data_IF_880575897364
#
_entry.id   IF_880575897364
#
_cell.length_a   1.000
_cell.length_b   1.000
_cell.length_c   1.000
_cell.angle_alpha   90.00
_cell.angle_beta   90.00
_cell.angle_gamma   90.00
#
_symmetry.space_group_name_H-M   'P 1'
#
loop_
_entity.id
_entity.type
_entity.pdbx_description
1 polymer ?
#
# COMPACT_ATOMS: atom_id res chain seq x y z
N UNK A 1 -14.82 -0.64 15.08
CA UNK A 1 -13.55 -1.10 15.79
C UNK A 1 -12.94 0.26 16.94
N UNK A 2 -13.09 0.18 17.93
CA UNK A 2 -12.37 1.54 18.50
C UNK A 2 -11.00 1.57 18.38
N UNK A 3 -10.57 3.06 18.05
CA UNK A 3 -8.92 3.65 18.86
C UNK A 3 -8.29 2.78 19.85
N UNK A 4 -8.83 2.53 21.20
CA UNK A 4 -8.36 1.72 21.73
C UNK A 4 -7.83 0.00 21.61
N UNK A 5 -9.10 -0.72 21.02
CA UNK A 5 -9.20 -1.72 20.49
C UNK A 5 -7.92 -2.24 19.33
N UNK A 6 -7.34 -0.46 18.77
CA UNK A 6 -6.73 -0.76 17.18
C UNK A 6 -4.99 -0.68 17.94
N UNK A 7 -5.30 0.20 18.95
CA UNK A 7 -3.47 0.40 19.78
C UNK A 7 -3.58 -0.24 20.61
N UNK A 8 -4.50 -1.46 21.26
CA UNK A 8 -4.09 -2.59 22.24
C UNK A 8 -3.71 -3.70 21.26
N UNK A 9 -3.89 -3.45 19.97
CA UNK A 9 -3.68 -4.76 19.21
C UNK A 9 -2.38 -5.45 19.01
N UNK A 10 -1.89 -6.46 19.99
CA UNK A 10 -0.17 -6.78 19.97
C UNK A 10 0.38 -6.85 18.93
N UNK A 11 0.24 -7.41 17.89
CA UNK A 11 0.36 -7.87 16.97
C UNK A 11 -0.11 -7.39 15.28
N UNK A 12 0.89 -6.93 14.47
CA UNK A 12 0.38 -6.69 13.04
C UNK A 12 -0.11 -7.91 12.09
N UNK A 13 -0.47 -9.15 13.11
CA UNK A 13 -0.87 -10.13 11.97
C UNK A 13 -2.12 -10.35 12.38
N UNK A 14 -3.00 -10.18 13.76
CA UNK A 14 -4.23 -9.46 14.40
C UNK A 14 -4.79 -8.43 13.80
N UNK A 15 -4.06 -7.10 13.51
CA UNK A 15 -4.30 -6.04 12.84
C UNK A 15 -4.78 -6.06 11.20
N UNK A 16 -4.17 -6.94 10.29
CA UNK A 16 -4.60 -7.47 9.47
C UNK A 16 -5.59 -8.24 9.33
N UNK A 17 -5.75 -9.39 9.87
CA UNK A 17 -6.77 -10.20 10.06
C UNK A 17 -8.08 -9.34 9.92
N UNK A 18 -8.25 -8.74 10.96
CA UNK A 18 -9.45 -8.00 11.51
C UNK A 18 -9.91 -6.88 10.32
N UNK A 19 -8.53 -5.97 9.38
CA UNK A 19 -8.87 -5.35 8.45
C UNK A 19 -9.71 -6.15 7.17
N UNK A 20 -9.15 -7.71 6.94
CA UNK A 20 -9.32 -8.54 5.88
C UNK A 20 -11.01 -8.92 6.05
N UNK A 21 -11.21 -9.08 7.44
CA UNK A 21 -12.85 -9.47 7.80
C UNK A 21 -13.80 -7.94 7.55
N UNK A 22 -12.79 -6.84 8.05
CA UNK A 22 -13.98 -5.45 8.06
C UNK A 22 -13.74 -4.44 6.89
N UNK A 23 -12.76 -4.14 6.39
CA UNK A 23 -12.56 -3.58 5.27
C UNK A 23 -13.09 -4.08 3.72
N UNK A 24 -13.15 -2.92 3.25
CA UNK A 24 -13.30 -3.18 2.24
C UNK A 24 -12.05 -3.44 0.98
N UNK A 25 -12.53 -3.92 -0.29
CA UNK A 25 -11.48 -4.40 -1.12
C UNK A 25 -11.01 -3.16 -1.77
N UNK A 26 -11.88 -2.21 -1.94
CA UNK A 26 -10.98 -1.01 -2.28
C UNK A 26 -9.64 -0.54 -1.57
N UNK A 27 -9.85 -0.47 0.53
CA UNK A 27 -8.99 -0.32 1.00
C UNK A 27 -7.98 -1.02 0.90
N UNK A 28 -8.34 -2.47 1.11
CA UNK A 28 -7.26 -3.17 1.47
C UNK A 28 -6.07 -2.84 0.12
N UNK A 29 -6.78 -2.99 -1.08
CA UNK A 29 -6.01 -3.08 -2.32
C UNK A 29 -4.96 -1.79 -2.29
N UNK A 30 -6.38 -0.48 -1.57
CA UNK A 30 -4.60 0.84 -1.34
C UNK A 30 -3.50 0.57 -0.30
N UNK A 31 -4.13 -0.26 0.53
CA UNK A 31 -3.03 -0.59 1.42
C UNK A 31 -1.89 -1.38 0.88
N UNK A 32 -2.18 -2.16 -0.01
CA UNK A 32 -1.22 -3.32 -0.59
C UNK A 32 -0.80 -2.75 -1.63
N UNK A 33 -1.11 -1.72 -2.14
CA UNK A 33 -0.63 -0.60 -3.02
C UNK A 33 0.31 -0.03 -2.30
N UNK A 34 0.37 0.68 -1.30
CA UNK A 34 1.04 1.70 -0.29
C UNK A 34 2.23 0.73 -0.35
N UNK A 35 1.95 -0.33 0.45
CA UNK A 35 3.01 -1.21 0.98
C UNK A 35 4.09 -0.95 -0.66
N UNK A 36 3.55 -1.49 -1.70
CA UNK A 36 4.80 -2.04 -2.90
C UNK A 36 5.22 -0.40 -3.20
N UNK A 37 4.70 0.70 -3.23
CA UNK A 37 4.83 1.97 -3.94
C UNK A 37 6.20 2.12 -3.07
N UNK A 38 6.75 1.27 -1.46
CA UNK A 38 7.47 2.12 -0.59
C UNK A 38 9.21 1.19 -1.52
N UNK A 39 8.68 0.30 -2.10
CA UNK A 39 9.26 -0.74 -2.70
C UNK A 39 10.02 0.11 -4.36
N UNK A 40 9.32 1.29 -4.57
CA UNK A 40 9.70 1.47 -6.02
C UNK A 40 11.11 1.22 -6.67
N UNK A 41 11.90 1.79 -5.96
CA UNK A 41 13.33 1.84 -6.58
C UNK A 41 14.21 0.98 -6.56
N UNK A 42 13.14 -0.36 -6.12
CA UNK A 42 13.50 -1.95 -6.56
C UNK A 42 12.59 -2.34 -7.54
N UNK A 43 11.89 -1.81 -7.97
CA UNK A 43 10.89 -2.10 -8.85
C UNK A 43 12.25 -2.08 -10.67
N UNK A 44 12.23 -2.80 -11.40
CA UNK A 44 13.10 -2.52 -12.46
C UNK A 44 12.86 -1.88 -13.46
N UNK A 45 12.09 -1.88 -13.90
CA UNK A 45 11.59 -1.53 -14.92
C UNK A 45 9.72 -0.64 -15.12
N UNK A 46 9.49 0.13 -15.99
CA UNK A 46 8.22 0.74 -16.13
C UNK A 46 6.89 -0.14 -16.12
N UNK A 47 7.09 -1.52 -17.03
CA UNK A 47 6.19 -2.14 -16.98
C UNK A 47 5.63 -2.91 -15.49
N UNK A 48 7.23 -2.60 -14.99
CA UNK A 48 6.35 -3.31 -13.68
C UNK A 48 5.63 -2.33 -12.71
N UNK A 49 5.97 -1.01 -13.22
CA UNK A 49 5.66 0.12 -12.36
C UNK A 49 4.26 0.42 -12.78
N UNK A 50 3.94 0.38 -14.21
CA UNK A 50 2.20 0.38 -14.44
C UNK A 50 1.30 -0.76 -13.79
N UNK A 51 2.13 -1.93 -13.58
CA UNK A 51 0.65 -2.62 -12.84
C UNK A 51 0.95 -2.29 -11.38
N UNK A 52 1.63 -1.46 -10.74
CA UNK A 52 1.28 -0.85 -9.72
C UNK A 52 0.40 0.77 -9.59
N UNK A 53 0.39 0.75 -10.60
CA UNK A 53 -1.02 2.10 -10.84
C UNK A 53 -2.06 1.49 -11.54
N UNK A 54 -1.99 0.57 -12.53
CA UNK A 54 -3.59 -0.18 -12.58
C UNK A 54 -4.38 -1.01 -11.50
N UNK A 55 -3.35 -0.96 -10.70
CA UNK A 55 -4.09 -1.62 -9.25
C UNK A 55 -4.49 -0.48 -8.44
N UNK A 56 -3.89 0.36 -8.83
CA UNK A 56 -4.87 1.72 -7.70
C UNK A 56 -5.48 2.10 -8.61
N UNK A 57 -5.67 2.53 -9.64
CA UNK A 57 -6.96 2.74 -10.64
C UNK A 57 -8.24 1.42 -10.39
N UNK A 58 -7.72 0.43 -10.37
CA UNK A 58 -8.91 -0.49 -10.52
C UNK A 58 -9.58 -0.63 -8.47
N UNK A 59 -8.35 -0.23 -7.70
CA UNK A 59 -9.46 -0.21 -6.41
C UNK A 59 -10.50 1.03 -6.48
N UNK A 60 -9.95 2.34 -6.95
CA UNK A 60 -10.99 3.56 -7.47
C UNK A 60 -12.08 3.47 -8.42
N UNK A 61 -11.93 1.84 -9.11
CA UNK A 61 -12.98 1.74 -9.82
C UNK A 61 -12.83 2.06 -11.56
N UNK A 62 -11.57 2.91 -11.52
CA UNK A 62 -11.33 3.28 -13.10
C UNK A 62 -11.01 2.43 -14.51
N UNK A 63 -10.56 1.15 -13.90
CA UNK A 63 -10.29 -0.16 -14.17
C UNK A 63 -11.17 -1.18 -14.04
N UNK A 64 -11.50 -2.10 -15.15
CA UNK A 64 -12.00 -3.74 -14.75
C UNK A 64 -11.27 -4.23 -14.54
N UNK A 65 -11.90 -5.47 -14.14
CA UNK A 65 -11.18 -6.71 -13.75
C UNK A 65 -10.72 -7.63 -14.08
N UNK A 66 -11.12 -7.46 -15.75
CA UNK A 66 -10.65 -8.14 -16.98
C UNK A 66 -9.59 -7.29 -17.10
N UNK A 67 -9.33 -6.46 -17.25
CA UNK A 67 -7.83 -5.68 -17.46
C UNK A 67 -6.69 -6.09 -16.12
N UNK A 68 -7.32 -5.78 -15.60
CA UNK A 68 -5.95 -5.99 -14.51
C UNK A 68 -5.74 -7.57 -14.30
N UNK A 69 -6.39 -8.39 -14.65
CA UNK A 69 -6.28 -9.83 -15.09
C UNK A 69 -5.51 -10.31 -15.78
N UNK A 70 -5.63 -9.73 -17.02
CA UNK A 70 -4.62 -10.03 -18.42
C UNK A 70 -3.34 -9.88 -18.33
N UNK A 71 -3.00 -9.28 -17.13
CA UNK A 71 -1.62 -8.33 -16.66
C UNK A 71 -1.13 -9.93 -16.26
N UNK A 72 -1.71 -10.46 -15.44
CA UNK A 72 -1.39 -11.57 -14.23
C UNK A 72 -0.89 -12.84 -14.95
N UNK A 73 -1.19 -13.08 -16.23
CA UNK A 73 -0.93 -14.11 -17.22
C UNK A 73 0.42 -13.56 -18.33
N UNK A 74 0.97 -12.30 -17.81
CA UNK A 74 1.69 -11.95 -18.80
C UNK A 74 2.96 -13.13 -18.92
N UNK A 75 3.66 -13.38 -19.80
CA UNK A 75 5.11 -14.00 -19.76
C UNK A 75 5.71 -13.50 -19.16
N UNK A 76 5.89 -12.00 -19.27
CA UNK A 76 6.87 -11.37 -18.32
C UNK A 76 6.93 -11.96 -16.75
N UNK A 77 6.28 -12.70 -16.13
CA UNK A 77 6.35 -13.03 -14.88
C UNK A 77 6.77 -13.92 -15.03
N UNK A 78 6.82 -14.90 -15.87
CA UNK A 78 7.39 -16.65 -16.17
C UNK A 78 8.82 -16.59 -16.47
N UNK A 79 9.13 -15.40 -17.74
CA UNK A 79 10.47 -15.31 -17.67
C UNK A 79 11.35 -14.50 -16.93
N UNK A 80 10.69 -13.57 -15.76
CA UNK A 80 11.43 -13.21 -14.93
C UNK A 80 11.46 -14.30 -13.50
N UNK A 81 10.80 -14.86 -13.26
CA UNK A 81 11.10 -16.01 -12.19
C UNK A 81 11.86 -17.18 -12.84
N UNK A 82 12.31 -17.26 -14.06
CA UNK A 82 13.24 -18.14 -14.82
C UNK A 82 14.62 -17.33 -14.73
N UNK A 83 14.19 -16.14 -14.76
CA UNK A 83 15.70 -15.19 -14.66
C UNK A 83 16.09 -15.10 -12.99
N UNK A 84 15.17 -14.88 -12.10
CA UNK A 84 15.31 -15.06 -10.78
C UNK A 84 15.84 -16.34 -10.14
N UNK A 85 15.74 -17.47 -10.88
CA UNK A 85 16.18 -18.79 -10.28
C UNK A 85 17.31 -19.16 -11.48
N UNK A 86 17.79 -18.09 -11.85
CA UNK A 86 19.44 -18.42 -12.67
C UNK A 86 19.31 -19.13 -13.55
N UNK A 87 18.35 -19.79 -14.08
CA UNK A 87 17.95 -20.89 -15.21
C UNK A 87 18.39 -20.43 -16.74
N UNK A 88 18.35 -18.63 -16.87
CA UNK A 88 18.32 -18.09 -17.97
C UNK A 88 19.85 -17.60 -17.99
N UNK A 89 20.90 -18.20 -18.89
CA UNK A 89 22.07 -17.90 -19.05
C UNK A 89 22.33 -16.14 -19.05
N UNK A 90 23.44 -16.68 -17.69
CA UNK A 90 24.34 -15.13 -17.51
C UNK A 90 23.58 -13.94 -17.28
N UNK A 91 23.02 -13.07 -17.02
CA UNK A 91 22.56 -11.83 -16.26
C UNK A 91 22.72 -11.69 -14.74
N UNK A 92 23.09 -10.37 -14.40
CA UNK A 92 23.65 -10.23 -13.17
C UNK A 92 22.26 -10.45 -11.94
N UNK A 93 22.53 -10.94 -10.77
CA UNK A 93 21.51 -11.68 -10.05
C UNK A 93 20.74 -10.45 -8.84
N UNK A 94 19.88 -10.26 -9.26
CA UNK A 94 19.15 -9.24 -8.64
C UNK A 94 19.15 -9.84 -6.85
N UNK A 95 18.56 -8.83 -6.33
CA UNK A 95 18.51 -8.70 -4.87
C UNK A 95 17.22 -9.55 -4.70
N UNK A 96 17.37 -10.34 -3.45
CA UNK A 96 16.55 -10.85 -3.16
C UNK A 96 14.86 -9.91 -2.78
N UNK A 97 15.29 -8.83 -1.83
CA UNK A 97 14.11 -8.04 -1.99
C UNK A 97 14.18 -7.35 -3.74
N UNK A 98 14.50 -7.23 -4.31
CA UNK A 98 14.14 -6.65 -5.85
C UNK A 98 12.73 -8.55 -6.02
N UNK A 99 13.73 -9.86 -5.75
CA UNK A 99 12.26 -10.38 -6.09
C UNK A 99 10.79 -10.60 -5.69
N UNK A 100 10.87 -10.32 -4.13
CA UNK A 100 10.07 -10.24 -3.58
C UNK A 100 8.51 -8.71 -3.60
N UNK A 101 9.54 -7.70 -3.81
CA UNK A 101 9.23 -6.52 -4.09
C UNK A 101 8.06 -7.12 -5.71
N UNK A 102 8.45 -7.53 -6.99
CA UNK A 102 8.03 -8.12 -7.82
C UNK A 102 6.77 -9.12 -7.80
N UNK A 103 7.11 -10.03 -6.60
CA UNK A 103 6.13 -10.82 -6.20
C UNK A 103 5.24 -10.00 -5.31
N UNK A 104 4.86 -9.01 -4.88
CA UNK A 104 4.34 -8.45 -3.93
C UNK A 104 3.08 -7.65 -5.42
N UNK A 105 3.82 -6.99 -6.23
CA UNK A 105 3.01 -6.40 -7.65
C UNK A 105 2.36 -7.32 -8.22
N UNK A 106 2.45 -8.74 -8.44
CA UNK A 106 2.27 -9.80 -9.10
C UNK A 106 0.75 -10.27 -7.99
N UNK A 107 0.70 -10.06 -6.86
CA UNK A 107 -0.39 -10.52 -5.99
C UNK A 107 -1.32 -9.30 -6.03
N UNK A 108 -0.83 -8.64 -6.58
CA UNK A 108 -1.78 -7.20 -6.55
C UNK A 108 -2.52 -7.25 -8.02
N UNK A 109 -2.54 -8.09 -8.79
CA UNK A 109 -3.44 -8.17 -10.15
C UNK A 109 -4.68 -9.11 -9.95
N UNK A 110 -4.46 -10.23 -8.61
CA UNK A 110 -5.37 -10.87 -7.95
C UNK A 110 -6.71 -9.91 -7.46
N UNK A 111 -7.66 -10.96 -7.80
CA UNK A 111 -8.55 -10.26 -7.51
C UNK A 111 -9.28 -10.10 -6.12
N UNK A 112 -8.62 -10.71 -5.26
CA UNK A 112 -8.36 -9.96 -4.10
C UNK A 112 -7.11 -10.33 -3.30
N UNK A 113 -6.67 -8.90 -2.69
CA UNK A 113 -5.66 -9.01 -2.29
C UNK A 113 -5.63 -9.55 -1.17
N UNK A 114 -3.91 -10.22 -1.41
CA UNK A 114 -3.59 -11.07 -0.27
C UNK A 114 -2.30 -9.99 0.64
N UNK A 115 -3.30 -9.30 2.01
CA UNK A 115 -2.34 -8.55 2.48
C UNK A 115 -1.19 -9.00 3.02
N UNK A 116 -1.32 -10.66 3.88
CA UNK A 116 -0.54 -10.70 4.75
C UNK A 116 0.80 -10.60 4.05
N UNK A 117 0.43 -11.83 2.47
CA UNK A 117 2.37 -11.95 2.00
C UNK A 117 2.43 -10.25 1.66
N UNK A 118 1.55 -9.58 0.85
CA UNK A 118 2.07 -8.36 0.04
C UNK A 118 2.97 -7.35 1.46
N UNK A 119 2.35 -7.66 2.58
CA UNK A 119 3.13 -6.47 3.81
C UNK A 119 4.37 -7.27 4.37
N UNK A 120 4.34 -8.53 4.01
CA UNK A 120 5.52 -9.61 4.64
C UNK A 120 6.74 -9.19 3.56
N UNK A 121 6.64 -9.51 2.26
CA UNK A 121 7.13 -9.21 0.89
C UNK A 121 8.08 -7.85 0.84
N UNK A 122 7.36 -6.96 1.14
CA UNK A 122 7.98 -5.52 1.48
C UNK A 122 8.78 -4.87 2.40
N UNK A 123 8.78 -5.72 2.88
CA UNK A 123 9.25 -5.64 4.12
C UNK A 123 10.71 -6.09 4.85
N UNK A 124 11.36 -6.59 3.95
CA UNK A 124 12.50 -6.82 4.15
C UNK A 124 14.14 -6.03 4.27
N UNK A 125 14.34 -6.64 5.30
CA UNK A 125 15.79 -5.88 5.95
C UNK A 125 16.82 -5.21 4.94
N UNK A 126 17.48 -4.16 4.08
CA UNK A 126 18.54 -4.28 3.45
C UNK A 126 19.77 -4.81 3.51
N UNK A 127 19.80 -5.30 4.76
CA UNK A 127 21.30 -6.00 5.99
C UNK A 127 21.75 -7.17 5.37
N UNK A 128 20.35 -7.83 5.27
CA UNK A 128 20.20 -9.55 4.63
C UNK A 128 19.92 -9.69 3.20
N UNK A 129 19.98 -8.44 2.28
CA UNK A 129 19.86 -8.35 0.59
C UNK A 129 20.82 -9.24 0.02
N UNK A 130 20.68 -10.61 0.11
CA UNK A 130 21.56 -11.06 -0.42
C UNK A 130 21.40 -12.03 -1.86
N UNK A 131 22.17 -11.83 -2.42
CA UNK A 131 21.92 -12.64 -3.87
C UNK A 131 21.94 -14.34 -3.78
N UNK A 132 20.32 -14.72 -4.15
CA UNK A 132 20.18 -16.15 -4.60
C UNK A 132 20.99 -16.98 -4.97
N UNK A 133 22.35 -17.73 -4.56
CA UNK A 133 22.88 -18.94 -4.90
C UNK A 133 21.98 -20.15 -6.03
N UNK A 134 22.56 -20.11 -7.20
CA UNK A 134 21.39 -21.20 -7.94
C UNK A 134 21.91 -22.81 -6.84
N UNK A 135 20.86 -23.25 -6.30
CA UNK A 135 21.11 -23.96 -4.89
C UNK A 135 21.09 -25.52 -6.14
N UNK A 136 21.70 -26.00 -6.38
CA UNK A 136 21.95 -27.27 -6.90
C UNK A 136 21.24 -28.55 -6.12
N UNK A 137 20.44 -28.99 -5.80
CA UNK A 137 19.86 -29.96 -5.45
C UNK A 137 18.88 -29.63 -4.16
N UNK A 138 17.44 -29.61 -4.17
CA UNK A 138 16.53 -30.26 -3.17
C UNK A 138 17.16 -29.77 -2.01
N UNK A 139 16.95 -28.72 -1.17
CA UNK A 139 15.76 -28.11 -0.47
C UNK A 139 15.98 -26.89 0.05
N UNK A 140 14.54 -26.42 0.16
CA UNK A 140 14.25 -25.05 0.01
C UNK A 140 15.04 -24.27 1.64
N UNK A 141 16.22 -24.26 1.44
CA UNK A 141 17.30 -23.13 1.72
C UNK A 141 16.55 -21.83 2.20
N UNK A 142 15.13 -21.23 2.69
CA UNK A 142 14.76 -20.07 2.63
C UNK A 142 15.91 -19.19 3.65
N UNK A 143 16.63 -18.49 3.08
CA UNK A 143 17.41 -17.67 3.68
C UNK A 143 16.01 -16.41 4.29
N UNK A 144 16.21 -17.03 5.59
CA UNK A 144 15.71 -15.73 6.46
C UNK A 144 15.32 -14.25 6.36
N UNK A 145 15.49 -13.47 5.16
CA UNK A 145 15.51 -12.31 5.53
C UNK A 145 14.93 -11.71 6.71
N UNK A 146 15.87 -11.17 7.70
CA UNK A 146 14.99 -10.50 9.07
C UNK A 146 13.88 -9.82 9.00
N UNK A 147 13.23 -9.41 10.29
CA UNK A 147 12.13 -8.49 10.35
C UNK A 147 13.12 -7.34 10.57
N UNK A 148 12.65 -6.31 9.73
CA UNK A 148 13.65 -4.50 10.46
C UNK A 148 12.35 -3.80 11.33
N UNK A 149 12.80 -3.71 12.47
CA UNK A 149 12.20 -2.82 13.48
C UNK A 149 10.93 -1.75 12.97
N UNK A 150 12.18 -1.14 12.05
CA UNK A 150 11.62 0.51 11.63
C UNK A 150 10.30 -0.03 10.60
N UNK A 151 10.05 -1.34 9.57
CA UNK A 151 9.21 -1.93 9.07
C UNK A 151 7.64 -1.74 9.21
N UNK A 152 8.04 -2.24 11.19
CA UNK A 152 6.76 -2.07 11.85
C UNK A 152 6.21 -0.72 11.89
N UNK A 153 6.68 0.27 12.51
CA UNK A 153 6.12 1.32 12.94
C UNK A 153 6.15 2.04 11.53
N UNK A 154 6.43 2.20 10.25
CA UNK A 154 6.07 2.89 9.27
C UNK A 154 5.06 1.78 8.27
N UNK A 155 4.71 0.45 8.87
CA UNK A 155 2.98 -0.04 8.70
C UNK A 155 2.12 0.35 9.20
N UNK A 156 2.19 0.49 10.17
CA UNK A 156 1.57 0.88 11.55
C UNK A 156 0.58 2.31 10.77
N UNK A 157 1.82 3.12 10.62
CA UNK A 157 1.64 4.48 10.11
C UNK A 157 0.71 4.80 8.46
N UNK A 158 1.20 3.36 7.81
CA UNK A 158 0.13 3.28 6.84
C UNK A 158 -1.32 2.56 6.68
N UNK A 159 -1.33 1.53 8.07
CA UNK A 159 -2.65 1.14 8.25
C UNK A 159 -3.98 2.33 8.97
N UNK A 160 -3.25 3.40 9.95
CA UNK A 160 -3.38 4.26 10.39
C UNK A 160 -3.77 5.43 9.70
N UNK A 161 -3.23 5.71 8.36
CA UNK A 161 -3.30 6.77 7.03
C UNK A 161 -4.58 6.08 6.28
N UNK A 162 -4.67 4.98 5.82
CA UNK A 162 -5.72 4.39 5.44
C UNK A 162 -7.00 4.12 6.02
N UNK A 163 -6.85 3.97 7.01
CA UNK A 163 -8.02 3.26 7.82
C UNK A 163 -8.51 4.35 8.89
N UNK A 164 -7.46 5.37 8.91
CA UNK A 164 -8.00 5.70 10.39
C UNK A 164 -8.19 5.18 11.75
N UNK A 165 -8.21 6.44 12.90
CA UNK A 165 -8.60 5.69 13.88
C UNK A 165 -9.57 4.79 14.69
N UNK A 166 -10.26 4.32 13.34
CA UNK A 166 -11.49 3.93 13.44
C UNK A 166 -11.66 2.70 12.00
N UNK A 167 -11.91 1.83 12.09
CA UNK A 167 -12.59 1.17 10.54
C UNK A 167 -13.14 1.60 10.01
N UNK A 168 -14.25 1.90 10.99
CA UNK A 168 -15.73 2.47 10.72
C UNK A 168 -15.64 3.80 9.85
N UNK A 169 -16.72 4.44 9.26
CA UNK A 169 -17.20 6.01 8.85
C UNK A 169 -17.17 6.75 9.79
N UNK A 170 -15.91 7.86 9.92
CA UNK A 170 -16.22 8.67 11.15
C UNK A 170 -17.13 9.52 10.56
N UNK A 171 -18.35 10.54 11.52
CA UNK A 171 -19.33 11.42 10.64
C UNK A 171 -18.42 12.67 10.32
N UNK A 172 -18.93 12.55 8.87
CA UNK A 172 -18.33 13.82 8.20
C UNK A 172 -19.36 14.71 7.63
N UNK A 173 -19.63 15.69 7.74
CA UNK A 173 -20.92 16.70 7.41
C UNK A 173 -20.25 17.32 6.28
N UNK A 174 -21.38 16.99 5.43
CA UNK A 174 -21.47 17.38 3.96
C UNK A 174 -21.30 18.72 3.70
N UNK A 175 -20.91 19.71 4.43
CA UNK A 175 -20.63 21.19 4.86
C UNK A 175 -19.36 20.88 4.53
N UNK A 176 -18.65 20.31 5.12
CA UNK A 176 -17.29 20.66 5.32
C UNK A 176 -16.18 20.23 3.73
N UNK A 177 -17.20 19.58 2.59
CA UNK A 177 -16.88 19.34 0.95
C UNK A 177 -16.96 20.83 0.35
N UNK A 178 -16.22 21.80 0.92
CA UNK A 178 -16.04 22.97 -0.09
C UNK A 178 -15.28 22.68 -1.50
N UNK A 179 -15.81 23.60 -1.83
CA UNK A 179 -14.90 23.72 -3.50
C UNK A 179 -13.20 23.39 -3.44
N UNK A 180 -12.85 24.36 -1.85
CA UNK A 180 -11.55 24.37 -1.91
C UNK A 180 -10.66 23.21 -1.67
N UNK A 181 -11.74 22.46 -0.08
CA UNK A 181 -11.47 21.22 0.02
C UNK A 181 -11.50 20.39 -0.75
N UNK A 182 -12.00 19.91 -1.88
CA UNK A 182 -11.85 19.05 -3.04
C UNK A 182 -10.94 19.61 -3.86
N UNK A 183 -10.78 20.73 -4.27
CA UNK A 183 -9.65 20.55 -4.96
C UNK A 183 -8.07 20.08 -4.60
N UNK A 184 -7.88 20.58 -3.18
CA UNK A 184 -6.68 19.97 -2.44
C UNK A 184 -6.65 18.46 -2.57
N UNK A 185 -7.55 17.72 -2.15
CA UNK A 185 -7.56 16.75 -2.01
C UNK A 185 -7.80 15.85 -3.16
N UNK A 186 -8.38 16.51 -4.13
CA UNK A 186 -7.94 15.72 -5.52
C UNK A 186 -6.48 15.82 -6.46
N UNK A 187 -6.04 17.07 -6.09
CA UNK A 187 -4.35 17.21 -6.70
C UNK A 187 -3.92 16.22 -5.40
N UNK A 188 -4.12 16.13 -4.47
CA UNK A 188 -2.90 15.66 -3.78
C UNK A 188 -3.29 14.14 -4.14
N UNK A 189 -4.43 13.40 -4.14
CA UNK A 189 -5.39 11.98 -4.68
C UNK A 189 -4.28 11.82 -6.05
N UNK A 190 -4.46 12.87 -6.96
CA UNK A 190 -4.14 12.29 -8.73
C UNK A 190 -2.50 12.46 -8.33
N UNK A 191 -1.71 13.33 -7.65
CA UNK A 191 -0.39 13.66 -7.90
C UNK A 191 0.54 12.62 -7.09
N UNK A 192 -0.43 12.08 -5.73
CA UNK A 192 0.39 11.25 -4.90
C UNK A 192 1.47 12.35 -4.04
N UNK A 193 1.42 13.80 -3.86
CA UNK A 193 1.94 14.62 -3.24
C UNK A 193 1.13 15.28 -2.17
N UNK A 194 1.34 14.75 -0.88
CA UNK A 194 0.73 15.18 0.07
C UNK A 194 1.18 16.37 1.30
N UNK A 195 2.02 16.99 0.65
CA UNK A 195 2.33 18.12 1.03
C UNK A 195 1.52 19.60 1.88
N UNK A 196 0.40 19.14 0.59
CA UNK A 196 -0.71 20.35 1.36
C UNK A 196 -1.53 19.78 2.19
N UNK A 197 -1.50 18.41 2.89
CA UNK A 197 -2.58 18.31 3.93
C UNK A 197 -2.24 19.64 5.10
N UNK A 198 -1.93 20.16 5.53
CA UNK A 198 -1.86 20.90 6.62
C UNK A 198 -2.96 21.89 5.54
N UNK A 199 -2.81 22.89 5.03
CA UNK A 199 -3.82 23.60 3.81
C UNK A 199 -5.35 22.81 3.84
N UNK A 200 -5.18 22.03 3.54
CA UNK A 200 -6.45 21.14 3.87
C UNK A 200 -7.39 21.15 5.21
N UNK A 201 -6.49 20.89 6.33
CA UNK A 201 -6.83 21.01 7.34
C UNK A 201 -7.73 22.52 7.50
N UNK A 202 -6.77 23.68 7.26
CA UNK A 202 -7.44 24.94 7.24
C UNK A 202 -7.98 24.97 6.28
N UNK A 203 -8.69 24.33 5.55
CA UNK A 203 -9.92 24.58 4.27
C UNK A 203 -10.91 24.15 5.17
N UNK A 204 -10.85 23.11 5.58
CA UNK A 204 -11.92 22.33 6.52
C UNK A 204 -12.22 23.07 8.13
N UNK A 205 -11.71 23.40 8.93
CA UNK A 205 -11.89 24.41 9.94
C UNK A 205 -12.48 25.67 9.32
N UNK A 206 -11.95 26.13 7.98
CA UNK A 206 -12.91 27.63 7.44
C UNK A 206 -14.13 26.87 7.28
N UNK A 207 -14.20 25.58 6.71
CA UNK A 207 -15.46 25.17 6.37
C UNK A 207 -16.92 24.95 8.02
N UNK A 208 -15.84 24.93 9.31
CA UNK A 208 -16.71 24.84 9.86
C UNK A 208 -16.50 23.43 10.48
N UNK A 209 -15.50 23.06 10.34
CA UNK A 209 -14.93 21.34 11.03
C UNK A 209 -13.81 21.42 12.33
N UNK A 210 -14.99 20.90 13.21
CA UNK A 210 -14.47 20.84 14.72
C UNK A 210 -13.80 19.70 15.17
N UNK A 211 -13.88 18.65 14.12
CA UNK A 211 -13.56 17.25 14.42
C UNK A 211 -12.12 17.51 14.68
N UNK A 212 -11.25 17.22 15.74
CA UNK A 212 -9.99 17.42 16.18
C UNK A 212 -9.29 15.83 15.75
N UNK A 213 -9.92 14.91 15.63
CA UNK A 213 -9.08 13.68 14.99
C UNK A 213 -8.58 13.86 13.33
N UNK A 214 -9.88 14.79 12.48
CA UNK A 214 -9.45 14.90 11.09
C UNK A 214 -8.79 16.32 11.45
N UNK A 215 -8.54 16.73 11.89
CA UNK A 215 -7.99 18.52 11.77
C UNK A 215 -6.23 17.85 12.26
N UNK A 216 -5.86 17.17 13.48
CA UNK A 216 -4.95 16.30 13.88
C UNK A 216 -4.51 15.81 12.74
N UNK A 217 -4.96 14.87 12.29
CA UNK A 217 -4.48 13.71 11.50
C UNK A 217 -3.91 14.72 10.05
N UNK A 218 -4.41 16.12 9.78
CA UNK A 218 -3.79 16.90 8.49
C UNK A 218 -2.69 17.53 8.95
N UNK A 219 -2.46 17.84 10.31
CA UNK A 219 -1.54 18.83 10.95
C UNK A 219 -0.74 17.93 11.48
N UNK A 220 -0.44 16.80 11.97
CA UNK A 220 0.60 16.10 12.17
C UNK A 220 1.34 15.60 11.12
N UNK A 221 2.81 15.83 11.40
CA UNK A 221 3.81 15.21 10.41
C UNK A 221 3.49 13.61 10.34
N UNK A 222 3.23 13.03 9.18
CA UNK A 222 2.83 11.60 8.96
C UNK A 222 3.40 11.39 7.52
N UNK A 223 2.88 9.60 7.23
CA UNK A 223 2.96 9.56 5.98
C UNK A 223 1.39 9.73 5.22
N UNK A 224 1.26 10.03 4.08
CA UNK A 224 0.19 9.99 3.41
C UNK A 224 0.50 9.29 2.21
N UNK A 225 -0.87 8.74 1.48
CA UNK A 225 -0.80 8.09 0.67
C UNK A 225 -2.20 7.66 -0.07
N UNK A 226 -1.91 7.71 -1.41
CA UNK A 226 -3.84 7.51 -2.15
C UNK A 226 -4.50 6.45 -1.08
N UNK A 227 -5.68 7.01 -0.98
CA UNK A 227 -6.39 5.89 0.02
C UNK A 227 -6.39 6.70 1.50
N UNK A 228 -5.68 7.67 1.86
CA UNK A 228 -5.54 8.45 2.88
C UNK A 228 -7.39 8.48 3.31
N UNK A 229 -7.38 8.53 4.42
CA UNK A 229 -8.91 8.39 5.02
C UNK A 229 -10.01 9.82 4.89
N UNK A 230 -8.80 10.55 5.06
CA UNK A 230 -9.23 12.11 5.62
C UNK A 230 -9.99 12.54 3.97
N UNK A 231 -8.44 12.02 3.12
CA UNK A 231 -8.82 12.69 1.92
C UNK A 231 -9.77 12.19 1.18
N UNK A 232 -10.40 10.58 1.34
CA UNK A 232 -11.48 9.89 1.05
C UNK A 232 -12.91 10.38 1.60
N UNK A 233 -12.68 11.14 2.61
CA UNK A 233 -13.88 11.53 3.12
C UNK A 233 -14.03 13.02 2.47
N UNK A 234 -13.01 13.81 2.28
CA UNK A 234 -13.58 14.84 1.28
C UNK A 234 -13.84 14.27 0.06
N UNK A 235 -13.07 13.77 -0.81
CA UNK A 235 -13.72 13.08 -2.25
C UNK A 235 -15.08 12.30 -2.38
N UNK A 236 -15.49 11.34 -1.09
CA UNK A 236 -16.52 10.51 -0.89
C UNK A 236 -16.08 9.41 -1.36
N UNK A 237 -15.01 8.95 -1.47
CA UNK A 237 -14.50 7.72 -1.90
C UNK A 237 -14.89 6.19 -0.47
N UNK A 238 -15.13 6.77 0.53
CA UNK A 238 -15.21 5.56 1.52
C UNK A 238 -15.59 3.77 1.52
#
# INVERSE_FOLDING_TARGET
MTEAEWLGAPHLYTLIRLIEEKASERRRRLLACACCRRTWNLLPDDFIRDILELAEQYADGMVTSGHLRSVQNEPYFDDLQNQLRGRAQVKPQQSLRTLYAISAIRDLTSLSVNLVNIILDTSRNPRDDYIPTPIHNETTGGGSIGYDPNELDLKIRLLHDIFGPRLDSLPFVSTWRTSAAFVLAHQMYQSRDFSSMPMLADALEVAGCDNQEILRHCREPGIHVRGCWVVDLVLGNE
#
